data_IF_992297763245
#
_entry.id   IF_992297763245
#
_cell.length_a   1.000
_cell.length_b   1.000
_cell.length_c   1.000
_cell.angle_alpha   90.00
_cell.angle_beta   90.00
_cell.angle_gamma   90.00
#
_symmetry.space_group_name_H-M   'P 1'
#
loop_
_entity.id
_entity.type
_entity.pdbx_description
1 polymer ?
#
# COMPACT_ATOMS: atom_id res chain seq x y z
N UNK A 1 5.86 8.19 -26.78
CA UNK A 1 7.25 8.09 -26.06
C UNK A 1 7.58 9.36 -25.81
N UNK A 2 8.23 10.09 -24.34
CA UNK A 2 8.89 10.87 -23.62
C UNK A 2 10.26 10.76 -24.12
N UNK A 3 11.43 10.97 -25.26
CA UNK A 3 12.57 10.69 -25.12
C UNK A 3 13.07 11.69 -24.22
N UNK A 4 14.06 11.04 -23.51
CA UNK A 4 15.39 11.17 -22.44
C UNK A 4 14.61 11.47 -20.79
N UNK A 5 13.11 11.19 -21.06
CA UNK A 5 12.56 11.08 -19.43
C UNK A 5 13.52 9.59 -18.61
N UNK A 6 13.33 8.82 -18.96
CA UNK A 6 14.36 7.79 -18.61
C UNK A 6 15.75 8.19 -18.02
N UNK A 7 16.59 9.10 -18.30
CA UNK A 7 17.89 8.96 -18.42
C UNK A 7 17.70 10.15 -17.25
N UNK A 8 16.93 11.48 -17.52
CA UNK A 8 16.67 12.57 -16.45
C UNK A 8 16.11 11.78 -15.17
N UNK A 9 15.69 10.43 -15.02
CA UNK A 9 14.85 10.12 -13.57
C UNK A 9 16.11 9.18 -13.04
N UNK A 10 16.75 8.97 -14.01
CA UNK A 10 18.35 7.55 -13.24
C UNK A 10 19.41 8.91 -12.68
N UNK A 11 19.43 10.04 -13.33
CA UNK A 11 20.40 11.44 -13.22
C UNK A 11 19.48 11.99 -11.21
N UNK A 12 18.31 12.04 -11.72
CA UNK A 12 17.86 12.57 -10.52
C UNK A 12 18.19 11.50 -9.01
N UNK A 13 17.80 10.64 -9.27
CA UNK A 13 18.21 9.39 -8.72
C UNK A 13 19.28 8.95 -8.08
N UNK A 14 20.30 9.10 -8.40
CA UNK A 14 21.48 8.79 -8.08
C UNK A 14 22.06 10.08 -7.55
N UNK A 15 21.58 11.31 -7.89
CA UNK A 15 22.39 12.74 -7.19
C UNK A 15 21.26 13.12 -5.76
N UNK A 16 20.10 12.23 -6.03
CA UNK A 16 19.33 12.37 -4.63
C UNK A 16 20.27 10.89 -3.84
N UNK A 17 20.28 9.87 -3.82
CA UNK A 17 21.18 9.26 -3.34
C UNK A 17 22.79 9.23 -2.59
N UNK A 18 23.66 10.46 -3.36
CA UNK A 18 24.17 11.15 -3.14
C UNK A 18 24.31 12.05 -2.02
N UNK A 19 23.35 12.77 -2.41
CA UNK A 19 22.60 13.67 -0.98
C UNK A 19 22.75 13.10 -0.12
N UNK A 20 21.74 12.12 0.07
CA UNK A 20 21.55 11.16 1.52
C UNK A 20 22.43 10.78 1.78
N UNK A 21 23.33 10.47 1.19
CA UNK A 21 24.80 9.41 2.02
C UNK A 21 25.48 10.74 2.85
N UNK A 22 25.56 11.89 2.24
CA UNK A 22 25.90 13.33 2.68
C UNK A 22 25.24 13.78 3.93
N UNK A 23 23.69 13.33 3.77
CA UNK A 23 23.01 14.26 5.10
C UNK A 23 21.96 12.89 5.59
N UNK A 24 22.83 11.87 6.13
CA UNK A 24 21.91 10.44 6.76
C UNK A 24 21.20 11.20 7.55
N UNK A 25 21.25 11.95 8.75
CA UNK A 25 20.56 12.40 9.69
C UNK A 25 19.49 13.60 9.31
N UNK A 26 19.26 13.67 8.65
CA UNK A 26 18.48 15.15 7.82
C UNK A 26 16.93 14.14 7.90
N UNK A 27 15.88 14.57 8.99
CA UNK A 27 14.81 14.27 9.26
C UNK A 27 13.79 15.40 8.71
N UNK A 28 12.73 15.70 8.41
CA UNK A 28 11.59 16.29 8.15
C UNK A 28 11.05 17.05 9.75
N UNK A 29 11.06 17.82 10.16
CA UNK A 29 10.32 18.10 11.76
C UNK A 29 9.78 19.50 11.53
N UNK A 30 8.62 18.91 11.38
CA UNK A 30 7.62 20.56 11.61
C UNK A 30 7.44 21.48 12.35
N UNK A 31 7.46 20.85 13.32
CA UNK A 31 7.64 21.35 14.72
C UNK A 31 9.11 22.32 14.99
N UNK A 32 9.99 22.05 14.84
CA UNK A 32 11.11 22.65 14.96
C UNK A 32 11.60 23.82 13.40
N UNK A 33 10.47 23.74 12.38
CA UNK A 33 10.60 24.28 11.56
C UNK A 33 9.66 25.60 11.75
N UNK A 34 8.79 25.23 12.27
CA UNK A 34 7.55 26.36 12.77
C UNK A 34 8.16 27.16 14.03
N UNK A 35 9.14 26.84 14.89
CA UNK A 35 9.88 27.01 15.93
C UNK A 35 10.43 28.17 14.97
N UNK A 36 11.69 27.38 13.53
CA UNK A 36 12.89 28.49 13.17
C UNK A 36 11.97 29.34 12.53
N UNK A 37 10.34 29.83 11.81
CA UNK A 37 10.19 29.96 10.32
C UNK A 37 8.72 30.62 10.31
N UNK A 38 8.57 31.86 10.09
CA UNK A 38 7.16 32.59 9.96
C UNK A 38 6.83 32.24 8.67
N UNK A 39 5.56 32.28 8.26
CA UNK A 39 4.26 31.57 8.64
C UNK A 39 4.26 30.10 9.58
N UNK A 40 3.78 29.63 10.58
CA UNK A 40 3.70 28.15 10.17
C UNK A 40 2.75 27.55 9.51
N UNK A 41 3.21 26.45 8.95
CA UNK A 41 3.46 25.06 8.29
C UNK A 41 2.45 24.15 8.73
N UNK A 42 0.75 24.14 8.65
CA UNK A 42 -0.31 23.35 9.46
C UNK A 42 -0.64 22.37 8.39
N UNK A 43 -0.08 21.80 7.04
CA UNK A 43 -0.54 21.08 6.16
C UNK A 43 0.18 19.43 7.10
N UNK A 44 -0.14 18.44 6.17
CA UNK A 44 0.01 17.03 6.47
C UNK A 44 1.13 16.92 6.73
N UNK A 45 1.89 16.58 7.80
CA UNK A 45 3.58 16.78 8.32
C UNK A 45 4.20 15.46 7.75
N UNK A 46 3.57 14.41 7.20
CA UNK A 46 4.25 13.49 6.97
C UNK A 46 5.92 12.79 7.60
N UNK A 47 5.36 13.16 9.35
CA UNK A 47 6.56 12.87 9.19
C UNK A 47 7.60 11.28 9.67
N UNK A 48 8.68 10.93 9.13
CA UNK A 48 9.13 9.62 9.92
C UNK A 48 10.42 10.03 10.36
N UNK A 49 10.73 9.36 11.43
CA UNK A 49 12.24 9.58 12.00
C UNK A 49 13.42 8.01 12.06
N UNK A 50 12.89 7.46 11.10
CA UNK A 50 13.57 6.37 10.89
C UNK A 50 13.26 6.26 9.49
N UNK A 51 15.07 6.33 8.83
CA UNK A 51 14.89 6.23 7.35
C UNK A 51 15.37 4.94 6.72
N UNK A 52 15.64 4.18 7.18
CA UNK A 52 16.18 2.48 7.20
C UNK A 52 15.50 2.00 6.30
N UNK A 53 14.46 1.82 6.27
CA UNK A 53 13.48 1.02 5.11
C UNK A 53 13.48 1.78 3.81
N UNK A 54 13.55 3.01 3.68
CA UNK A 54 13.72 4.07 2.80
C UNK A 54 14.99 4.07 2.28
N UNK A 55 15.88 3.59 2.69
CA UNK A 55 17.31 3.65 2.29
C UNK A 55 17.38 1.86 1.66
N UNK A 56 16.44 1.06 2.21
CA UNK A 56 16.66 -0.47 1.69
C UNK A 56 16.17 -0.40 0.47
N UNK A 57 14.61 0.24 -0.04
CA UNK A 57 13.67 0.73 -1.22
C UNK A 57 14.40 1.28 -1.96
N UNK A 58 15.37 2.48 -1.83
CA UNK A 58 16.07 2.96 -2.74
C UNK A 58 17.26 2.52 -3.35
N UNK A 59 18.36 1.88 -2.57
CA UNK A 59 18.93 0.74 -2.52
C UNK A 59 18.80 -0.61 -4.09
N UNK A 60 17.50 -1.10 -3.47
CA UNK A 60 16.96 -2.09 -4.28
C UNK A 60 16.58 -1.41 -5.93
N UNK A 61 15.90 -0.11 -5.74
CA UNK A 61 15.70 0.21 -6.96
C UNK A 61 16.90 0.64 -7.46
N UNK A 62 17.83 1.25 -7.55
CA UNK A 62 18.79 1.83 -7.72
C UNK A 62 19.97 0.90 -8.30
N UNK A 63 20.18 -0.49 -7.68
CA UNK A 63 20.94 -1.51 -7.87
C UNK A 63 20.16 -2.23 -9.21
N UNK A 64 18.36 -2.33 -9.27
CA UNK A 64 18.33 -3.57 -10.37
C UNK A 64 18.17 -2.44 -11.21
N UNK A 65 18.38 -1.01 -11.64
CA UNK A 65 18.00 0.00 -12.40
C UNK A 65 19.54 -0.12 -13.20
N UNK A 66 20.36 0.05 -12.30
CA UNK A 66 21.82 0.02 -12.83
C UNK A 66 22.59 -1.19 -12.91
N UNK A 67 22.22 -1.80 -12.51
CA UNK A 67 23.38 -2.92 -12.39
C UNK A 67 24.21 -2.73 -11.65
N UNK A 68 24.59 -1.68 -10.79
CA UNK A 68 25.69 -1.70 -9.78
C UNK A 68 25.55 -2.20 -8.05
N UNK A 69 26.58 -3.35 -7.98
CA UNK A 69 26.70 -3.88 -6.32
C UNK A 69 26.73 -2.84 -6.07
N UNK A 70 27.50 -1.59 -6.00
CA UNK A 70 27.74 -0.68 -5.07
C UNK A 70 26.34 -0.35 -4.11
N UNK A 71 25.18 0.10 -4.94
CA UNK A 71 23.57 0.09 -4.11
C UNK A 71 23.44 -0.69 -2.96
N UNK A 72 23.60 -2.25 -3.51
CA UNK A 72 23.19 -3.46 -3.07
C UNK A 72 23.93 -3.70 -1.83
N UNK A 73 25.12 -3.66 -1.67
CA UNK A 73 26.22 -3.38 -0.62
C UNK A 73 26.22 -2.08 0.60
N UNK A 74 25.73 -1.39 0.01
CA UNK A 74 25.72 0.42 0.70
C UNK A 74 24.36 -0.16 2.26
N UNK A 75 23.49 -0.94 2.14
CA UNK A 75 22.80 -1.02 3.14
C UNK A 75 22.78 -2.79 3.58
N UNK A 76 21.96 -2.85 4.98
CA UNK A 76 22.07 -4.28 5.74
C UNK A 76 20.62 -4.25 4.86
N UNK A 77 20.43 -5.10 3.67
CA UNK A 77 18.92 -5.38 3.15
C UNK A 77 18.28 -6.34 4.11
N UNK A 78 18.24 -7.10 4.82
CA UNK A 78 17.75 -7.75 5.56
C UNK A 78 17.86 -7.97 7.18
N UNK A 79 17.36 -6.73 7.96
CA UNK A 79 18.05 -6.51 8.97
C UNK A 79 17.14 -6.75 10.17
N UNK A 80 16.60 -7.50 9.78
CA UNK A 80 15.44 -8.26 11.08
C UNK A 80 14.60 -9.80 9.51
N UNK A 81 13.95 -10.68 10.69
CA UNK A 81 12.79 -11.74 9.84
C UNK A 81 11.66 -11.12 9.53
N UNK A 82 11.94 -9.53 9.57
CA UNK A 82 9.98 -9.37 9.58
C UNK A 82 10.11 -9.15 7.90
N UNK A 83 8.96 -8.77 7.84
CA UNK A 83 8.55 -8.03 6.38
C UNK A 83 7.48 -7.18 6.37
N UNK A 84 7.68 -6.25 6.73
CA UNK A 84 6.56 -5.41 7.34
C UNK A 84 5.46 -4.71 6.07
N UNK A 85 4.30 -5.04 6.25
CA UNK A 85 3.04 -4.56 5.02
C UNK A 85 3.66 -3.21 4.12
N UNK A 86 3.82 -2.63 3.65
CA UNK A 86 3.90 -1.39 2.71
C UNK A 86 3.40 -0.84 3.34
N UNK A 87 3.58 1.02 3.89
CA UNK A 87 2.91 1.77 3.74
C UNK A 87 3.66 2.83 3.61
N UNK A 88 3.10 4.29 3.82
CA UNK A 88 3.63 5.54 3.45
C UNK A 88 5.18 5.90 4.56
N UNK A 89 5.19 5.50 6.16
CA UNK A 89 6.28 5.60 6.67
C UNK A 89 6.66 4.16 6.60
N UNK A 90 6.66 3.26 5.87
CA UNK A 90 7.46 1.76 6.06
C UNK A 90 7.26 1.30 4.68
N UNK A 91 8.51 1.22 4.02
CA UNK A 91 8.91 1.24 2.23
C UNK A 91 9.68 -0.26 1.70
N UNK A 92 10.21 -0.64 3.00
CA UNK A 92 11.65 -1.64 2.91
C UNK A 92 10.57 -2.65 2.60
N UNK A 93 9.75 -3.51 2.34
CA UNK A 93 9.38 -4.55 1.53
C UNK A 93 9.08 -4.34 -0.18
N UNK A 94 8.63 -2.81 -0.45
CA UNK A 94 8.15 -2.73 -1.90
C UNK A 94 9.97 -2.94 -2.77
N UNK A 95 11.05 -2.21 -1.69
CA UNK A 95 12.48 -3.13 -2.71
C UNK A 95 12.83 -4.83 -2.58
N UNK A 96 11.87 -5.55 -1.99
CA UNK A 96 11.98 -7.03 -2.13
C UNK A 96 11.04 -7.09 -2.83
N UNK A 97 10.09 -6.95 -3.43
CA UNK A 97 9.18 -7.06 -4.63
C UNK A 97 9.54 -6.63 -6.11
N UNK A 98 10.61 -5.56 -5.79
CA UNK A 98 11.03 -5.17 -6.71
C UNK A 98 12.70 -6.45 -7.17
N UNK A 99 13.26 -7.04 -6.03
CA UNK A 99 14.32 -7.69 -6.27
C UNK A 99 13.76 -8.98 -6.50
N UNK A 100 12.46 -9.70 -5.80
CA UNK A 100 11.79 -10.70 -6.46
C UNK A 100 11.22 -10.64 -8.18
N UNK A 101 10.64 -9.66 -8.66
CA UNK A 101 10.06 -9.70 -10.06
C UNK A 101 11.77 -9.35 -10.85
N UNK A 102 12.69 -9.04 -10.70
CA UNK A 102 13.94 -9.22 -11.47
C UNK A 102 14.69 -10.29 -11.22
N UNK A 103 14.37 -11.10 -10.02
CA UNK A 103 15.52 -12.05 -9.69
C UNK A 103 16.23 -12.74 -11.14
N UNK A 104 16.16 -12.82 -12.15
CA UNK A 104 16.66 -13.59 -13.32
C UNK A 104 17.69 -12.36 -13.72
N UNK A 105 17.41 -11.01 -13.34
CA UNK A 105 18.48 -10.24 -14.03
C UNK A 105 18.97 -9.58 -13.10
N UNK A 106 19.04 -10.16 -12.18
CA UNK A 106 20.04 -9.74 -10.69
C UNK A 106 21.44 -10.14 -10.91
N UNK A 107 22.51 -9.35 -10.57
CA UNK A 107 23.90 -9.44 -10.73
C UNK A 107 23.94 -11.27 -9.68
N UNK A 108 25.45 -11.31 -9.38
CA UNK A 108 25.84 -12.36 -8.65
C UNK A 108 25.01 -12.25 -7.47
N UNK A 109 25.29 -11.43 -6.78
CA UNK A 109 24.98 -10.74 -5.24
C UNK A 109 23.67 -10.60 -5.10
N UNK A 110 22.78 -10.63 -5.81
CA UNK A 110 21.52 -10.14 -5.64
C UNK A 110 20.77 -11.56 -5.97
N UNK A 111 21.49 -12.65 -6.99
CA UNK A 111 20.94 -13.51 -6.94
C UNK A 111 21.45 -15.20 -5.80
N UNK A 112 22.11 -14.12 -5.12
CA UNK A 112 22.57 -15.17 -3.52
C UNK A 112 21.35 -15.45 -2.98
N UNK A 113 20.78 -13.86 -2.70
CA UNK A 113 19.91 -13.43 -2.34
C UNK A 113 18.54 -14.38 -2.46
N UNK A 114 18.34 -14.20 -3.81
CA UNK A 114 17.15 -14.50 -4.07
C UNK A 114 16.29 -15.51 -3.44
N UNK A 115 16.25 -16.55 -3.01
CA UNK A 115 16.01 -17.77 -1.98
C UNK A 115 15.44 -16.78 -0.81
N UNK A 116 16.36 -16.20 -0.17
CA UNK A 116 16.12 -15.10 1.34
C UNK A 116 15.09 -13.96 0.78
N UNK A 117 14.68 -13.63 -0.06
CA UNK A 117 13.67 -12.84 -0.88
C UNK A 117 12.68 -13.59 -1.00
N UNK A 118 12.30 -14.65 -1.52
CA UNK A 118 11.25 -15.41 -1.83
C UNK A 118 10.49 -15.89 -0.40
N UNK A 119 11.95 -16.44 0.74
CA UNK A 119 11.51 -16.83 2.12
C UNK A 119 10.70 -15.63 2.82
N UNK A 120 11.23 -14.75 2.44
CA UNK A 120 10.44 -13.16 3.63
C UNK A 120 9.08 -12.97 2.83
N UNK A 121 8.94 -13.01 1.20
CA UNK A 121 7.10 -12.91 0.80
C UNK A 121 6.26 -14.22 1.18
N UNK A 122 7.02 -15.29 1.06
CA UNK A 122 6.16 -16.41 1.63
C UNK A 122 6.10 -16.48 3.33
N UNK A 123 6.72 -16.04 4.07
CA UNK A 123 6.67 -16.07 5.52
C UNK A 123 5.52 -14.66 5.78
N UNK A 124 5.61 -13.58 4.96
CA UNK A 124 4.75 -12.70 4.68
C UNK A 124 3.09 -12.95 4.65
N UNK A 125 3.04 -13.41 3.64
CA UNK A 125 2.00 -14.03 3.09
C UNK A 125 1.38 -15.23 3.55
N UNK A 126 2.02 -15.95 4.41
CA UNK A 126 1.77 -17.42 5.31
C UNK A 126 0.52 -16.59 5.99
N UNK A 127 1.50 -15.49 7.05
CA UNK A 127 0.85 -14.41 7.90
C UNK A 127 0.15 -14.12 7.79
N UNK A 128 -0.31 -13.69 6.06
CA UNK A 128 -1.70 -12.70 6.27
C UNK A 128 -3.06 -13.74 6.20
N UNK A 129 -2.59 -14.98 5.58
CA UNK A 129 -3.92 -15.67 5.14
C UNK A 129 -4.31 -17.01 6.29
N UNK A 130 -3.46 -16.90 7.36
CA UNK A 130 -3.78 -17.42 8.16
C UNK A 130 -4.82 -17.33 9.07
N UNK A 131 -5.75 -18.61 9.15
CA UNK A 131 -7.26 -17.83 9.93
C UNK A 131 -8.17 -17.06 9.13
N UNK A 132 -7.47 -16.66 7.68
CA UNK A 132 -8.53 -15.95 7.14
C UNK A 132 -9.89 -15.95 6.70
N UNK A 133 -9.83 -17.90 6.94
CA UNK A 133 -10.74 -18.77 6.31
C UNK A 133 -11.89 -18.57 7.81
N UNK A 134 -11.44 -18.10 9.06
CA UNK A 134 -12.67 -18.16 9.73
C UNK A 134 -12.93 -16.74 10.24
N UNK A 135 -12.46 -15.87 9.61
CA UNK A 135 -12.88 -14.50 9.44
C UNK A 135 -15.11 -14.46 8.76
N UNK A 136 -15.09 -13.55 9.47
CA UNK A 136 -17.06 -13.30 8.94
C UNK A 136 -17.30 -12.90 7.50
N UNK A 137 -16.28 -12.28 6.92
CA UNK A 137 -15.73 -11.38 5.65
C UNK A 137 -14.97 -12.35 4.56
N UNK A 138 -14.26 -13.45 4.94
CA UNK A 138 -13.28 -14.05 4.43
C UNK A 138 -11.98 -13.17 3.70
N UNK A 139 -11.89 -12.04 4.27
CA UNK A 139 -10.45 -11.64 3.70
C UNK A 139 -9.14 -11.48 5.04
N UNK A 140 -8.55 -11.16 4.46
CA UNK A 140 -7.07 -10.87 5.51
C UNK A 140 -7.42 -9.88 6.19
N UNK A 141 -7.84 -9.06 5.42
CA UNK A 141 -8.39 -7.24 6.39
C UNK A 141 -8.87 -7.86 7.86
N UNK A 142 -8.67 -7.14 8.48
CA UNK A 142 -10.14 -6.98 9.74
C UNK A 142 -9.99 -8.08 11.03
N UNK A 143 -8.39 -8.61 10.34
CA UNK A 143 -7.90 -9.85 12.02
C UNK A 143 -7.43 -9.60 13.19
N UNK A 144 -7.53 -8.27 13.57
CA UNK A 144 -7.15 -7.49 14.78
C UNK A 144 -7.66 -5.70 14.22
N UNK A 145 -8.61 -5.84 15.57
CA UNK A 145 -8.86 -4.09 15.53
C UNK A 145 -8.14 -2.95 15.59
N UNK A 146 -6.67 -3.45 15.49
CA UNK A 146 -5.31 -2.48 15.05
C UNK A 146 -5.25 -2.53 13.73
N UNK A 147 -6.39 -3.21 12.68
CA UNK A 147 -5.93 -2.96 11.11
C UNK A 147 -7.04 -2.03 10.53
N UNK A 148 -8.11 -1.92 11.64
CA UNK A 148 -8.54 -0.43 11.40
C UNK A 148 -8.02 0.91 11.46
N UNK A 149 -7.20 1.35 11.01
CA UNK A 149 -6.86 2.59 11.24
C UNK A 149 -6.96 3.76 9.94
N UNK A 150 -6.14 4.80 10.37
CA UNK A 150 -6.64 5.77 9.14
C UNK A 150 -5.90 5.16 8.01
N UNK A 151 -6.96 5.55 6.96
CA UNK A 151 -6.79 4.71 5.82
C UNK A 151 -6.52 2.90 5.46
N UNK A 152 -7.50 2.46 6.38
CA UNK A 152 -7.18 0.71 6.50
C UNK A 152 -7.76 0.46 5.33
N UNK A 153 -8.69 1.08 3.85
CA UNK A 153 -8.89 0.45 3.32
C UNK A 153 -7.67 0.67 1.90
N UNK A 154 -6.32 1.09 2.35
CA UNK A 154 -4.75 1.40 1.56
C UNK A 154 -4.16 -0.04 2.23
N UNK A 155 -4.67 -0.17 3.24
CA UNK A 155 -3.91 -1.52 4.28
C UNK A 155 -4.64 -2.93 3.81
N UNK A 156 -5.82 -2.51 3.59
CA UNK A 156 -6.58 -3.77 2.81
C UNK A 156 -6.05 -4.27 1.51
N UNK A 157 -5.86 -3.08 0.26
CA UNK A 157 -5.40 -2.99 -0.80
C UNK A 157 -3.47 -3.44 -0.96
N UNK A 158 -2.72 -2.85 -0.36
CA UNK A 158 -1.50 -3.57 0.05
C UNK A 158 -1.26 -4.95 0.61
N UNK A 159 -2.28 -5.42 1.55
CA UNK A 159 -2.20 -7.35 2.01
C UNK A 159 -2.65 -7.60 0.33
N UNK A 160 -3.44 -7.46 -0.22
CA UNK A 160 -3.50 -8.36 -1.66
C UNK A 160 -2.64 -7.38 -2.59
N UNK A 161 -1.96 -6.95 -2.51
CA UNK A 161 -0.71 -6.53 -3.36
C UNK A 161 0.00 -7.68 -2.73
N UNK A 162 0.30 -8.07 -1.24
CA UNK A 162 1.25 -8.51 -0.75
C UNK A 162 1.30 -10.45 -1.05
N UNK A 163 0.31 -10.34 -1.65
CA UNK A 163 -0.29 -11.85 -1.36
C UNK A 163 -0.40 -11.88 -3.19
N UNK A 164 -0.54 -11.14 -3.78
CA UNK A 164 -0.41 -11.24 -5.23
C UNK A 164 1.41 -11.37 -5.68
N UNK A 165 2.29 -10.58 -4.69
CA UNK A 165 3.73 -11.07 -4.80
C UNK A 165 3.94 -11.85 -4.32
N UNK A 166 3.41 -12.75 -3.42
CA UNK A 166 4.05 -14.24 -3.14
C UNK A 166 3.48 -15.01 -4.22
N UNK A 167 1.89 -14.93 -4.80
CA UNK A 167 1.66 -15.59 -5.87
C UNK A 167 2.56 -15.58 -6.96
N UNK A 168 3.24 -14.61 -7.21
CA UNK A 168 3.97 -14.28 -8.53
C UNK A 168 5.10 -14.90 -8.80
N UNK A 169 5.76 -14.66 -7.28
CA UNK A 169 6.96 -14.83 -7.36
C UNK A 169 7.58 -16.08 -6.06
N UNK A 170 6.83 -16.53 -5.54
CA UNK A 170 7.40 -17.70 -4.91
C UNK A 170 6.35 -19.05 -5.51
N UNK A 171 7.27 -20.37 -4.97
CA UNK A 171 6.62 -21.74 -5.24
C UNK A 171 5.98 -22.47 -3.47
N UNK A 172 5.63 -21.28 -2.85
CA UNK A 172 4.63 -21.57 -1.98
C UNK A 172 3.20 -23.03 -2.27
N UNK A 173 2.93 -23.79 -0.74
CA UNK A 173 2.24 -24.17 -1.59
C UNK A 173 1.30 -23.87 -1.42
N UNK A 174 0.81 -22.72 -0.71
CA UNK A 174 0.11 -21.76 -0.33
C UNK A 174 -0.24 -21.05 -1.83
N UNK A 175 0.29 -20.82 -2.59
CA UNK A 175 -0.03 -20.00 -3.50
C UNK A 175 -1.12 -19.58 -4.17
N UNK A 176 -2.60 -20.72 -4.40
CA UNK A 176 -3.54 -20.40 -4.88
C UNK A 176 -4.54 -19.54 -4.02
N UNK A 177 -4.06 -20.42 -2.53
CA UNK A 177 -4.86 -19.82 -1.33
C UNK A 177 -4.19 -17.82 -1.57
N UNK A 178 -2.81 -17.54 -1.88
CA UNK A 178 -3.15 -16.41 -1.89
C UNK A 178 -3.57 -15.28 -2.92
N UNK A 179 -3.99 -16.09 -3.89
CA UNK A 179 -4.75 -15.46 -4.87
C UNK A 179 -5.82 -15.05 -4.58
N UNK A 180 -6.78 -16.17 -4.32
CA UNK A 180 -8.00 -16.54 -3.24
C UNK A 180 -7.95 -15.09 -2.36
N UNK A 181 -7.32 -15.04 -1.43
CA UNK A 181 -7.44 -13.85 -0.66
C UNK A 181 -7.29 -12.17 -0.99
N UNK A 182 -6.41 -12.29 -2.01
CA UNK A 182 -5.97 -11.09 -2.88
C UNK A 182 -7.88 -10.67 -3.20
N UNK A 183 -7.86 -11.81 -3.93
CA UNK A 183 -9.71 -11.14 -4.50
C UNK A 183 -10.44 -11.04 -3.18
N UNK A 184 -10.33 -11.43 -1.90
CA UNK A 184 -11.52 -11.38 -0.76
C UNK A 184 -10.84 -10.12 -0.12
N UNK A 185 -9.42 -9.23 -0.24
CA UNK A 185 -9.28 -7.82 -0.48
C UNK A 185 -10.02 -7.18 -1.16
N UNK A 186 -10.26 -7.36 -2.27
CA UNK A 186 -11.02 -6.24 -3.04
C UNK A 186 -12.33 -6.21 -3.43
N UNK A 187 -13.17 -7.24 -2.82
CA UNK A 187 -14.38 -7.85 -2.71
C UNK A 187 -14.65 -6.97 -1.33
N UNK A 188 -13.98 -7.18 0.00
CA UNK A 188 -13.84 -6.06 1.25
C UNK A 188 -14.04 -4.79 0.65
N UNK A 189 -12.72 -3.85 -0.04
CA UNK A 189 -13.08 -2.59 -0.60
C UNK A 189 -14.35 -2.15 -1.28
N UNK A 190 -15.00 -3.31 -1.71
CA UNK A 190 -16.27 -3.11 -3.10
C UNK A 190 -17.61 -3.68 -2.01
N UNK A 191 -17.56 -4.01 -0.64
CA UNK A 191 -18.45 -3.68 -0.55
C UNK A 191 -18.82 -5.63 0.85
N UNK A 192 -18.06 -6.60 0.64
CA UNK A 192 -17.96 -7.29 1.79
C UNK A 192 -17.37 -7.10 2.65
N UNK A 193 -17.76 -5.96 3.77
CA UNK A 193 -17.53 -5.42 4.72
C UNK A 193 -18.79 -4.68 6.03
N UNK A 194 -18.49 -4.84 7.09
CA UNK A 194 -19.25 -4.54 8.22
C UNK A 194 -20.03 -3.69 7.66
N UNK A 195 -19.50 -2.87 6.98
CA UNK A 195 -20.66 -1.67 6.99
C UNK A 195 -21.30 -1.68 5.97
N UNK A 196 -21.32 -2.41 5.09
CA UNK A 196 -21.60 -2.70 3.78
C UNK A 196 -21.37 -1.60 2.47
N UNK A 197 -20.36 -0.97 2.65
CA UNK A 197 -19.99 0.24 1.45
C UNK A 197 -18.77 -0.34 0.65
N UNK A 198 -19.21 -0.39 -0.46
CA UNK A 198 -18.12 -0.22 -1.43
C UNK A 198 -17.53 1.44 -1.14
N UNK A 199 -16.33 0.95 -0.56
CA UNK A 199 -15.45 2.53 -0.31
C UNK A 199 -14.98 3.28 -1.94
N UNK A 200 -15.18 3.09 -2.77
CA UNK A 200 -14.93 3.67 -4.06
C UNK A 200 -16.10 4.23 -4.71
N UNK A 201 -15.64 5.70 -4.50
CA UNK A 201 -16.57 6.28 -5.02
C UNK A 201 -17.61 6.69 -6.17
N UNK A 202 -18.65 6.13 -6.60
CA UNK A 202 -19.56 5.96 -7.65
C UNK A 202 -19.41 4.13 -8.15
N UNK A 203 -19.10 3.74 -7.42
CA UNK A 203 -19.36 2.24 -7.54
C UNK A 203 -19.57 1.54 -6.33
N UNK A 204 -20.72 0.37 -6.65
CA UNK A 204 -21.54 -0.58 -6.15
C UNK A 204 -23.03 0.86 -5.47
N UNK A 205 -23.74 -0.66 -5.14
CA UNK A 205 -24.94 0.33 -4.33
C UNK A 205 -25.12 0.82 -3.31
N UNK A 206 -24.05 1.18 -2.56
CA UNK A 206 -23.74 1.90 -1.21
C UNK A 206 -22.78 2.10 -1.51
N UNK A 207 -22.02 3.27 -2.01
CA UNK A 207 -20.83 4.06 -2.35
C UNK A 207 -20.44 5.26 -1.10
N UNK A 208 -19.59 5.92 -0.74
CA UNK A 208 -19.30 7.11 -0.40
C UNK A 208 -20.10 8.48 -1.01
N UNK A 209 -21.19 9.22 -1.20
CA UNK A 209 -21.50 10.32 -1.32
C UNK A 209 -21.13 11.85 -0.83
N UNK A 210 -20.81 11.59 0.37
CA UNK A 210 -19.80 12.80 1.40
C UNK A 210 -18.62 12.67 1.46
N UNK A 211 -17.42 12.12 0.56
CA UNK A 211 -16.02 12.33 1.22
C UNK A 211 -15.21 13.72 1.59
N UNK A 212 -14.82 13.42 2.25
CA UNK A 212 -13.67 14.57 2.50
C UNK A 212 -12.36 15.39 1.35
N UNK A 213 -13.77 15.58 0.47
CA UNK A 213 -12.69 16.11 -0.97
C UNK A 213 -12.99 17.13 -1.42
N UNK A 214 -12.23 18.45 -1.06
CA UNK A 214 -12.59 19.74 -1.52
C UNK A 214 -13.20 19.84 -2.93
N UNK A 215 -12.80 19.63 -4.07
CA UNK A 215 -13.21 19.73 -5.52
C UNK A 215 -14.97 19.33 -5.37
N UNK A 216 -15.38 17.75 -4.60
CA UNK A 216 -16.67 16.99 -4.64
C UNK A 216 -17.24 17.85 -4.04
N UNK A 217 -17.42 18.41 -2.46
CA UNK A 217 -18.10 19.22 -1.98
C UNK A 217 -17.78 20.70 -2.47
N UNK A 218 -17.02 21.14 -3.56
CA UNK A 218 -17.35 22.61 -3.71
C UNK A 218 -18.12 23.01 -5.22
N UNK A 219 -18.18 21.62 -6.01
CA UNK A 219 -18.64 21.64 -7.34
C UNK A 219 -20.01 22.13 -7.79
N UNK A 220 -20.69 21.90 -6.37
CA UNK A 220 -22.13 21.32 -6.57
C UNK A 220 -22.72 20.40 -7.28
N UNK A 221 -22.28 19.19 -7.29
CA UNK A 221 -22.56 18.48 -7.89
C UNK A 221 -23.05 17.53 -6.56
N UNK A 222 -23.90 16.70 -7.00
CA UNK A 222 -24.67 15.89 -5.85
C UNK A 222 -23.74 14.71 -5.46
N UNK A 223 -23.02 13.84 -6.99
CA UNK A 223 -22.42 12.96 -6.71
C UNK A 223 -20.86 13.48 -7.05
N UNK A 224 -20.13 12.96 -6.01
CA UNK A 224 -18.18 13.13 -5.83
C UNK A 224 -18.02 12.81 -7.15
N UNK A 225 -16.71 12.99 -7.44
CA UNK A 225 -15.74 12.41 -8.14
C UNK A 225 -15.61 10.88 -8.11
N UNK A 226 -15.88 10.24 -9.40
CA UNK A 226 -16.10 8.52 -9.48
C UNK A 226 -14.59 8.58 -8.88
N UNK A 227 -14.88 6.93 -8.21
CA UNK A 227 -12.45 6.26 -8.72
C UNK A 227 -12.33 6.66 -7.72
N UNK A 228 -12.38 7.31 -6.34
CA UNK A 228 -11.60 7.79 -5.64
C UNK A 228 -12.02 6.98 -3.92
N UNK A 229 -10.98 6.26 -3.87
CA UNK A 229 -10.80 5.33 -2.57
C UNK A 229 -10.98 5.85 -1.31
N UNK A 230 -11.89 5.86 -0.69
CA UNK A 230 -12.04 6.04 0.61
C UNK A 230 -11.29 5.65 1.89
N UNK A 231 -10.62 6.50 2.62
CA UNK A 231 -9.60 5.91 3.65
C UNK A 231 -10.29 4.66 4.39
N UNK A 232 -11.74 4.25 4.94
CA UNK A 232 -12.44 3.04 5.03
C UNK A 232 -12.32 3.31 6.69
N UNK A 233 -12.87 2.42 7.27
CA UNK A 233 -13.62 2.33 8.64
C UNK A 233 -11.87 2.24 9.96
N UNK A 234 -12.22 3.33 10.78
CA UNK A 234 -10.85 4.13 11.18
C UNK A 234 -11.59 3.65 12.72
N UNK A 235 -10.66 3.44 13.64
CA UNK A 235 -11.25 2.93 15.49
C UNK A 235 -11.24 3.92 16.15
N UNK A 236 -10.47 4.99 15.68
CA UNK A 236 -10.57 6.13 15.97
C UNK A 236 -11.18 7.55 15.65
N UNK A 237 -11.56 7.29 14.47
CA UNK A 237 -12.03 8.31 13.87
C UNK A 237 -13.14 9.54 14.32
N UNK A 238 -13.61 9.28 15.14
CA UNK A 238 -14.80 9.89 15.85
C UNK A 238 -14.34 10.99 16.77
N UNK A 239 -13.22 10.34 17.38
CA UNK A 239 -11.97 10.93 18.67
C UNK A 239 -11.23 12.10 17.66
N UNK A 240 -11.06 11.15 16.23
CA UNK A 240 -9.87 12.17 15.64
C UNK A 240 -10.78 13.28 15.17
N UNK A 241 -12.16 13.08 14.10
CA UNK A 241 -12.81 14.11 13.22
C UNK A 241 -13.39 15.03 14.15
N UNK A 242 -13.94 14.55 15.20
CA UNK A 242 -14.79 14.99 15.87
C UNK A 242 -16.41 15.10 15.43
N UNK A 243 -16.35 14.67 14.21
CA UNK A 243 -17.65 14.55 13.47
C UNK A 243 -18.92 13.92 14.13
N UNK A 244 -20.15 14.46 14.21
CA UNK A 244 -21.05 14.01 14.94
C UNK A 244 -21.76 12.87 13.50
N UNK A 245 -22.31 11.68 14.26
CA UNK A 245 -23.12 10.54 13.29
C UNK A 245 -21.88 9.11 13.21
N UNK A 246 -21.12 9.34 14.33
CA UNK A 246 -20.76 8.00 14.31
C UNK A 246 -21.37 7.45 15.47
N UNK A 247 -22.20 6.44 15.22
CA UNK A 247 -23.06 4.97 15.87
C UNK A 247 -22.53 3.79 16.69
N UNK A 248 -21.25 3.32 16.07
CA UNK A 248 -20.68 2.29 16.63
C UNK A 248 -19.42 2.68 17.42
N UNK A 249 -18.77 2.26 18.27
CA UNK A 249 -17.35 1.86 18.77
C UNK A 249 -16.72 0.56 17.91
N UNK A 250 -17.14 -0.34 17.49
CA UNK A 250 -16.67 -1.25 17.46
C UNK A 250 -15.88 -1.36 15.57
N UNK A 251 -14.36 -1.48 15.88
CA UNK A 251 -13.37 -1.05 15.29
C UNK A 251 -13.79 -1.29 13.42
N UNK A 252 -14.30 -2.16 12.97
CA UNK A 252 -14.96 -2.32 11.67
C UNK A 252 -15.95 -1.45 11.02
N UNK A 253 -16.50 -1.60 12.17
CA UNK A 253 -17.97 -0.44 11.55
C UNK A 253 -17.67 1.16 11.98
N UNK A 254 -17.05 1.65 12.59
CA UNK A 254 -16.38 2.94 12.27
C UNK A 254 -16.07 3.95 11.19
N UNK A 255 -17.27 4.10 10.34
CA UNK A 255 -16.78 4.94 9.44
C UNK A 255 -18.13 5.77 9.01
N UNK A 256 -18.41 7.17 8.56
CA UNK A 256 -18.80 7.90 8.82
C UNK A 256 -18.83 8.61 7.42
N UNK A 257 -19.99 8.58 6.51
CA UNK A 257 -19.96 8.87 4.52
C UNK A 257 -20.44 10.15 5.31
N UNK A 258 -19.65 11.68 5.84
CA UNK A 258 -19.65 12.83 6.00
C UNK A 258 -18.56 13.39 5.21
N UNK A 259 -18.53 14.66 4.91
CA UNK A 259 -17.52 15.88 4.13
C UNK A 259 -16.27 16.07 5.80
N UNK A 260 -17.17 15.91 6.88
CA UNK A 260 -16.37 16.70 8.16
C UNK A 260 -15.59 14.82 8.44
N UNK A 261 -15.81 13.49 8.14
CA UNK A 261 -15.11 12.79 8.34
C UNK A 261 -13.83 12.60 7.98
N UNK A 262 -12.84 13.13 7.78
CA UNK A 262 -11.39 13.44 7.21
C UNK A 262 -10.48 11.90 7.96
N UNK A 263 -10.86 11.49 9.19
CA UNK A 263 -10.33 10.32 9.27
C UNK A 263 -10.79 8.87 9.22
N UNK A 264 -12.01 8.65 8.42
CA UNK A 264 -12.57 7.62 7.85
C UNK A 264 -12.85 8.11 6.45
N UNK A 265 -13.13 9.17 5.93
CA UNK A 265 -13.92 9.18 4.99
C UNK A 265 -13.34 10.33 3.71
N UNK A 266 -11.86 10.83 4.18
CA UNK A 266 -10.83 11.09 3.03
C UNK A 266 -10.49 10.39 1.79
N UNK A 267 -9.69 10.90 0.46
CA UNK A 267 -9.39 10.32 -0.23
C UNK A 267 -8.16 10.52 -0.10
N UNK A 268 -6.86 9.69 -0.87
CA UNK A 268 -5.61 9.83 -0.80
C UNK A 268 -5.24 9.28 -2.29
N UNK A 269 -4.00 10.01 -2.53
CA UNK A 269 -3.21 8.94 -3.97
C UNK A 269 -2.61 7.76 -3.29
N UNK A 270 -2.09 7.79 -2.67
CA UNK A 270 -1.34 6.44 -1.54
C UNK A 270 -2.50 5.25 -1.48
N UNK A 271 -3.80 5.61 -0.91
CA UNK A 271 -5.01 5.00 -1.16
C UNK A 271 -5.16 4.12 -2.66
N UNK A 272 -5.36 5.42 -3.52
CA UNK A 272 -6.03 4.88 -5.13
C UNK A 272 -4.56 3.96 -5.57
N UNK A 273 -3.87 4.73 -5.48
CA UNK A 273 -2.07 3.49 -6.44
C UNK A 273 -2.21 2.08 -5.67
N UNK A 274 -2.14 1.61 -4.46
CA UNK A 274 -2.17 0.13 -4.44
C UNK A 274 -3.95 -0.24 -4.62
N UNK A 275 -5.10 0.40 -4.61
CA UNK A 275 -6.65 -0.38 -5.26
C UNK A 275 -6.02 -0.03 -6.73
N UNK A 276 -5.56 0.14 -7.35
CA UNK A 276 -5.50 0.26 -9.32
C UNK A 276 -4.62 -0.82 -8.99
N UNK A 277 -3.35 -0.97 -8.51
CA UNK A 277 -2.65 -2.03 -8.73
C UNK A 277 -3.48 -3.29 -8.52
N UNK A 278 -4.17 -3.54 -7.42
CA UNK A 278 -4.82 -4.88 -6.82
C UNK A 278 -5.74 -4.92 -7.91
N UNK A 279 -7.04 -4.41 -7.91
CA UNK A 279 -7.26 -4.47 -9.23
C UNK A 279 -7.14 -4.87 -10.42
N UNK A 280 -6.21 -4.16 -10.91
CA UNK A 280 -5.68 -4.65 -12.49
C UNK A 280 -4.45 -5.93 -12.79
N UNK A 281 -4.27 -5.83 -11.89
CA UNK A 281 -3.32 -7.52 -11.18
C UNK A 281 -4.42 -8.61 -11.55
N UNK A 282 -5.38 -8.65 -10.17
CA UNK A 282 -6.54 -9.71 -10.63
C UNK A 282 -6.63 -9.36 -11.78
N UNK A 283 -7.46 -8.13 -12.55
CA UNK A 283 -7.98 -8.93 -13.94
C UNK A 283 -6.96 -9.30 -14.74
N UNK A 284 -5.28 -9.24 -14.88
CA UNK A 284 -4.86 -9.52 -15.38
C UNK A 284 -4.99 -11.20 -15.50
N UNK A 285 -4.13 -11.61 -13.99
CA UNK A 285 -3.80 -12.84 -13.65
C UNK A 285 -5.75 -13.91 -13.96
N UNK A 286 -6.69 -12.93 -13.55
CA UNK A 286 -7.39 -13.48 -14.36
C UNK A 286 -7.95 -14.28 -15.50
N UNK A 287 -7.57 -13.62 -16.47
CA UNK A 287 -7.25 -13.60 -17.88
C UNK A 287 -6.24 -14.72 -18.32
N UNK A 288 -5.09 -14.87 -17.59
CA UNK A 288 -3.70 -15.94 -17.49
C UNK A 288 -4.31 -17.37 -17.35
N UNK A 289 -5.35 -17.38 -15.94
CA UNK A 289 -5.92 -18.68 -15.71
C UNK A 289 -6.78 -19.09 -16.73
N UNK A 290 -7.67 -18.18 -16.81
CA UNK A 290 -8.55 -18.23 -18.62
C UNK A 290 -7.59 -19.14 -19.50
N UNK A 291 -6.86 -18.42 -20.22
CA UNK A 291 -6.14 -18.90 -21.61
C UNK A 291 -5.13 -20.03 -20.93
N UNK A 292 -4.95 -20.40 -19.55
CA UNK A 292 -4.47 -21.95 -19.19
C UNK A 292 -5.15 -22.86 -19.21
N UNK A 293 -6.40 -22.97 -19.44
CA UNK A 293 -7.35 -23.94 -19.85
C UNK A 293 -7.77 -23.75 -21.25
N UNK A 294 -6.82 -24.97 -21.27
CA UNK A 294 -7.11 -24.74 -23.17
C UNK A 294 -8.99 -25.22 -23.30
N UNK A 295 -9.77 -25.02 -23.79
CA UNK A 295 -10.89 -25.62 -24.31
C UNK A 295 -10.61 -27.13 -24.36
N UNK A 296 -11.02 -27.76 -23.68
CA UNK A 296 -11.55 -29.71 -23.94
C UNK A 296 -11.83 -29.74 -25.33
N UNK A 297 -11.41 -29.84 -26.33
CA UNK A 297 -12.36 -30.14 -27.47
C UNK A 297 -12.91 -31.73 -27.37
#
# INVERSE_FOLDING_TARGET
ELPGLADSCLSAAVSAWGWAKANPTVAYNQQAMNTAFDPDVSTGGYEDRNATDEWIWAAAELYVTTKDDQYYTAVNLFPDSRTPLPSWPQVRTLGYYTLARFGNELTAIGKKDGLRVRQHLTTMADSLIAGADQQAFQTVMGKSATDFIWGSSAQAANQGIALIQAYRFTDSPNRDRYLHYALGNLDYLLGRNATGYSFLTGFGDKTPLHPHHRPSVADGIDAPVPGLLSGGTNANAARQDKCAGYTTTVADEVYLDADCSYASNEIAINWNAPLVYLATALEALQREQKTSINPIK
#
